data_IF_037261747971
#
_entry.id   IF_037261747971
#
_cell.length_a   1.000
_cell.length_b   1.000
_cell.length_c   1.000
_cell.angle_alpha   90.00
_cell.angle_beta   90.00
_cell.angle_gamma   90.00
#
_symmetry.space_group_name_H-M   'P 1'
#
loop_
_entity.id
_entity.type
_entity.pdbx_description
1 polymer ?
#
# COMPACT_ATOMS: atom_id res chain seq x y z
N UNK A 1 -16.52 -17.50 -23.92
CA UNK A 1 -15.94 -16.52 -24.59
C UNK A 1 -14.92 -15.81 -23.73
N UNK A 2 -13.16 -15.83 -24.65
CA UNK A 2 -12.53 -15.06 -23.76
C UNK A 2 -12.37 -13.26 -23.58
N UNK A 3 -12.61 -13.31 -22.07
CA UNK A 3 -11.91 -11.65 -21.95
C UNK A 3 -11.38 -11.48 -22.83
N UNK A 4 -11.72 -10.24 -23.35
CA UNK A 4 -10.94 -9.28 -25.02
C UNK A 4 -9.91 -8.53 -24.08
N UNK A 5 -9.71 -8.22 -22.72
CA UNK A 5 -8.66 -7.18 -22.35
C UNK A 5 -7.97 -7.85 -21.27
N UNK A 6 -7.86 -9.39 -21.21
CA UNK A 6 -6.71 -9.69 -20.08
C UNK A 6 -5.29 -9.35 -20.38
N UNK A 7 -4.34 -9.29 -19.92
CA UNK A 7 -2.84 -9.25 -19.62
C UNK A 7 -2.62 -10.51 -20.29
N UNK A 8 -1.79 -10.71 -21.26
CA UNK A 8 -1.09 -11.82 -21.69
C UNK A 8 0.18 -12.38 -21.48
N UNK A 9 0.87 -11.29 -20.88
CA UNK A 9 2.45 -11.23 -20.96
C UNK A 9 2.77 -12.24 -19.52
N UNK A 10 3.83 -12.44 -19.98
CA UNK A 10 4.31 -13.39 -18.32
C UNK A 10 5.51 -12.52 -17.19
N UNK A 11 5.16 -11.06 -17.78
CA UNK A 11 6.27 -10.38 -16.65
C UNK A 11 4.98 -9.25 -16.01
N UNK A 12 5.37 -8.99 -14.58
CA UNK A 12 4.95 -8.69 -13.45
C UNK A 12 4.70 -7.00 -14.17
N UNK A 13 3.58 -6.51 -14.46
CA UNK A 13 3.39 -5.01 -14.30
C UNK A 13 4.03 -4.06 -12.78
N UNK A 14 5.04 -3.37 -13.35
CA UNK A 14 5.36 -2.17 -12.52
C UNK A 14 4.80 -1.01 -12.54
N UNK A 15 3.93 -0.77 -11.49
CA UNK A 15 3.59 0.62 -11.41
C UNK A 15 3.88 1.69 -10.68
N UNK A 16 3.60 2.84 -10.50
CA UNK A 16 4.32 4.06 -10.09
C UNK A 16 3.48 4.19 -8.69
N UNK A 17 3.25 4.82 -7.61
CA UNK A 17 2.48 4.97 -6.77
C UNK A 17 1.15 5.85 -7.45
N UNK A 18 1.65 7.20 -8.25
CA UNK A 18 0.52 7.82 -8.84
C UNK A 18 -0.30 6.62 -9.69
N UNK A 19 0.31 5.44 -10.28
CA UNK A 19 -0.74 4.79 -11.32
C UNK A 19 -1.55 4.46 -10.51
N UNK A 20 -1.12 3.46 -9.15
CA UNK A 20 -1.83 2.66 -8.45
C UNK A 20 -2.94 3.58 -7.54
N UNK A 21 -2.95 5.03 -7.51
CA UNK A 21 -3.70 6.02 -7.01
C UNK A 21 -4.73 6.12 -7.68
N UNK A 22 -4.40 6.59 -9.05
CA UNK A 22 -5.01 6.70 -9.55
C UNK A 22 -6.20 5.61 -10.07
N UNK A 23 -5.82 4.55 -10.39
CA UNK A 23 -6.76 3.13 -10.46
C UNK A 23 -7.92 3.21 -9.58
N UNK A 24 -7.32 3.36 -8.32
CA UNK A 24 -7.79 3.19 -6.87
C UNK A 24 -9.13 4.00 -7.51
N UNK A 25 -9.33 5.25 -7.62
CA UNK A 25 -9.82 6.50 -7.58
C UNK A 25 -10.43 6.37 -9.32
N UNK A 26 -10.22 5.32 -10.11
CA UNK A 26 -10.91 5.13 -11.07
C UNK A 26 -12.46 4.12 -10.56
N UNK A 27 -11.68 3.19 -9.49
CA UNK A 27 -12.81 1.89 -9.03
C UNK A 27 -13.66 2.82 -8.55
N UNK A 28 -13.39 3.75 -7.40
CA UNK A 28 -14.11 4.60 -6.66
C UNK A 28 -15.32 5.41 -7.58
N UNK A 29 -14.64 5.57 -8.70
CA UNK A 29 -15.78 6.78 -9.03
C UNK A 29 -16.40 6.00 -10.25
N UNK A 30 -16.06 4.57 -11.05
CA UNK A 30 -17.35 4.16 -11.49
C UNK A 30 -17.97 2.67 -10.24
N UNK A 31 -17.37 3.06 -9.23
CA UNK A 31 -18.63 2.21 -8.24
C UNK A 31 -18.33 0.46 -7.89
N UNK A 32 -17.27 0.45 -8.96
CA UNK A 32 -16.41 -0.89 -8.71
C UNK A 32 -15.66 -1.30 -7.44
N UNK A 33 -15.33 -0.43 -6.26
CA UNK A 33 -13.99 -0.68 -6.14
C UNK A 33 -14.50 -1.85 -5.03
N UNK A 34 -15.83 -1.82 -4.37
CA UNK A 34 -16.33 -2.99 -3.46
C UNK A 34 -15.89 -4.47 -3.96
N UNK A 35 -16.90 -4.29 -5.16
CA UNK A 35 -16.53 -5.39 -6.17
C UNK A 35 -15.30 -6.28 -6.29
N UNK A 36 -14.39 -5.48 -6.45
CA UNK A 36 -12.85 -5.62 -6.83
C UNK A 36 -12.02 -6.15 -5.88
N UNK A 37 -12.31 -5.40 -4.53
CA UNK A 37 -12.22 -5.87 -3.21
C UNK A 37 -12.38 -7.31 -2.71
N UNK A 38 -13.75 -7.30 -2.45
CA UNK A 38 -14.02 -9.03 -2.86
C UNK A 38 -14.30 -10.01 -3.16
N UNK A 39 -13.80 -9.53 -4.49
CA UNK A 39 -13.27 -11.05 -5.46
C UNK A 39 -12.19 -10.81 -5.39
N UNK A 40 -11.09 -9.79 -4.73
CA UNK A 40 -10.03 -10.38 -4.76
C UNK A 40 -9.37 -11.18 -3.98
N UNK A 41 -9.95 -10.85 -2.24
CA UNK A 41 -10.22 -11.71 -1.41
C UNK A 41 -10.41 -12.80 -1.52
N UNK A 42 -11.78 -13.58 -2.20
CA UNK A 42 -11.83 -14.70 -2.56
C UNK A 42 -11.16 -15.38 -3.45
N UNK A 43 -10.53 -14.93 -4.35
CA UNK A 43 -9.32 -15.14 -5.00
C UNK A 43 -7.85 -15.33 -4.46
N UNK A 44 -7.54 -14.79 -3.61
CA UNK A 44 -6.82 -14.91 -2.52
C UNK A 44 -5.13 -13.56 -3.42
N UNK A 45 -6.08 -12.70 -4.16
CA UNK A 45 -4.84 -11.80 -4.86
C UNK A 45 -4.04 -10.84 -3.79
N UNK A 46 -3.09 -11.11 -4.04
CA UNK A 46 -2.08 -10.15 -2.53
C UNK A 46 -0.95 -9.02 -3.59
N UNK A 47 -1.08 -8.30 -3.34
CA UNK A 47 0.28 -7.41 -3.92
C UNK A 47 1.14 -7.17 -2.96
N UNK A 48 2.43 -7.36 -3.50
CA UNK A 48 3.56 -7.30 -2.73
C UNK A 48 4.60 -5.88 -2.57
N UNK A 49 4.46 -5.57 -1.51
CA UNK A 49 5.14 -4.10 -1.79
C UNK A 49 6.48 -4.05 -0.90
N UNK A 50 7.41 -3.28 -1.66
CA UNK A 50 8.99 -3.47 -1.60
C UNK A 50 8.99 -3.09 0.19
N UNK A 51 9.57 -3.47 0.80
CA UNK A 51 10.21 -2.27 2.21
C UNK A 51 10.21 -1.13 2.15
N UNK A 52 11.25 -0.82 0.88
CA UNK A 52 11.50 0.64 0.48
C UNK A 52 10.51 1.31 0.28
N UNK A 53 9.80 1.09 -0.30
CA UNK A 53 8.04 2.04 -0.52
C UNK A 53 7.20 2.22 0.90
N UNK A 54 7.40 0.88 1.52
CA UNK A 54 7.07 0.99 3.19
C UNK A 54 7.66 1.85 3.88
N UNK A 55 9.05 2.02 3.55
CA UNK A 55 9.56 2.74 4.68
C UNK A 55 9.16 4.08 4.27
N UNK A 56 9.20 4.71 2.73
CA UNK A 56 9.37 5.75 2.19
C UNK A 56 7.73 6.37 2.39
N UNK A 57 6.89 5.44 2.54
CA UNK A 57 5.57 6.04 3.14
C UNK A 57 5.86 6.52 4.41
N UNK A 58 6.39 5.75 5.01
CA UNK A 58 6.00 5.82 6.85
C UNK A 58 7.02 7.15 6.88
N UNK A 59 8.01 7.24 6.60
CA UNK A 59 9.10 8.44 6.77
C UNK A 59 8.20 9.89 6.54
N UNK A 60 7.54 9.87 5.55
CA UNK A 60 6.87 11.06 4.82
C UNK A 60 5.29 10.85 6.20
N UNK A 61 5.08 10.59 6.15
CA UNK A 61 3.67 10.04 7.06
C UNK A 61 4.53 11.05 8.45
N UNK A 62 5.23 10.35 9.07
CA UNK A 62 6.23 10.94 9.98
C UNK A 62 6.60 12.61 9.73
N UNK A 63 7.56 12.95 9.12
CA UNK A 63 7.44 13.90 9.09
C UNK A 63 6.13 14.76 8.50
N UNK A 64 5.60 14.72 7.82
CA UNK A 64 4.22 15.18 7.96
C UNK A 64 3.70 15.73 8.63
N UNK A 65 3.85 14.92 10.10
CA UNK A 65 3.56 14.67 11.69
C UNK A 65 1.84 14.48 11.44
N UNK A 66 1.74 13.37 10.51
CA UNK A 66 0.06 13.15 10.02
C UNK A 66 -0.18 12.13 10.85
N UNK A 67 0.55 11.57 11.93
CA UNK A 67 0.29 10.59 13.17
C UNK A 67 -0.24 11.35 14.16
N UNK A 68 0.15 12.50 14.45
CA UNK A 68 -0.35 13.50 15.11
C UNK A 68 -2.31 13.99 15.39
N UNK A 69 -2.35 13.59 14.10
CA UNK A 69 -4.04 13.83 13.53
C UNK A 69 -4.70 13.19 12.70
N UNK A 70 -3.81 11.93 12.36
CA UNK A 70 -5.12 10.27 12.04
C UNK A 70 -4.33 9.11 12.59
N UNK A 71 -5.31 8.72 13.33
CA UNK A 71 -5.37 7.32 13.44
C UNK A 71 -4.85 6.08 12.81
N UNK A 72 -4.88 6.26 11.68
CA UNK A 72 -4.87 5.30 10.45
C UNK A 72 -3.39 5.75 10.30
N UNK A 73 -3.14 7.06 9.86
CA UNK A 73 -1.84 7.40 9.85
C UNK A 73 -0.81 6.56 10.81
N UNK A 74 -1.04 6.80 11.97
CA UNK A 74 -0.55 6.15 13.22
C UNK A 74 -0.19 5.11 13.08
N UNK A 75 -1.57 4.36 12.58
CA UNK A 75 -1.52 2.48 12.65
C UNK A 75 -0.86 2.51 11.42
N UNK A 76 -0.39 3.35 10.50
CA UNK A 76 0.21 2.92 8.85
C UNK A 76 1.65 2.95 9.26
N UNK A 77 2.45 3.63 10.32
CA UNK A 77 3.20 4.05 11.03
C UNK A 77 3.75 2.62 11.57
N UNK A 78 2.75 2.41 12.57
CA UNK A 78 3.13 1.51 12.97
C UNK A 78 3.29 -0.21 12.35
N UNK A 79 2.27 -0.06 10.98
CA UNK A 79 2.51 -1.24 10.68
C UNK A 79 3.62 -1.85 9.89
N UNK A 80 3.93 -2.83 10.30
CA UNK A 80 5.23 -3.97 9.91
C UNK A 80 6.10 -3.76 10.83
N UNK A 81 6.05 -2.90 11.74
CA UNK A 81 7.04 -3.87 12.83
C UNK A 81 7.02 -5.35 13.49
N UNK A 82 6.14 -6.01 12.99
CA UNK A 82 5.86 -7.35 13.36
C UNK A 82 6.74 -8.71 12.03
N UNK A 83 7.95 -8.09 11.62
CA UNK A 83 8.60 -8.48 11.44
C UNK A 83 10.32 -8.62 11.50
N UNK A 84 10.66 -7.51 11.79
CA UNK A 84 11.78 -7.26 12.57
C UNK A 84 12.01 -6.13 13.26
N UNK A 85 12.61 -6.22 14.27
CA UNK A 85 12.67 -4.82 15.31
C UNK A 85 13.32 -3.84 14.15
N UNK A 86 12.46 -2.87 14.63
CA UNK A 86 12.90 -1.43 14.36
C UNK A 86 14.30 -1.02 14.84
N UNK A 87 14.85 -1.57 14.21
CA UNK A 87 16.66 -1.28 14.96
C UNK A 87 16.51 0.25 15.84
N UNK A 88 16.16 0.25 17.45
CA UNK A 88 16.39 1.42 17.94
C UNK A 88 17.50 2.12 17.88
N UNK A 89 17.45 3.42 17.25
CA UNK A 89 18.30 4.64 17.54
C UNK A 89 17.48 5.01 18.75
N UNK A 90 17.96 4.36 19.91
CA UNK A 90 17.89 4.78 20.94
C UNK A 90 19.28 5.67 21.17
N UNK A 91 19.37 6.71 20.98
CA UNK A 91 20.20 7.75 21.19
C UNK A 91 19.45 8.18 23.11
N UNK A 92 20.20 8.04 23.44
CA UNK A 92 19.70 8.10 25.09
C UNK A 92 20.40 10.19 24.86
N UNK A 93 19.58 10.67 25.80
CA UNK A 93 20.19 12.26 25.71
C UNK A 93 21.17 12.21 26.42
N UNK A 94 22.09 12.93 25.98
CA UNK A 94 22.67 13.61 26.87
C UNK A 94 22.55 15.59 26.65
#
# INVERSE_FOLDING_TARGET
>A
MELPFLYKGDENVSWSLKEVSDLVKTLEQSGDLEGVLTASTEQRITIEIPPETVNFIKTHLFRAKAHKRSEEAHAVIASATRGKRCGGVGGDPV
#
